data_IF_804297191727
#
_entry.id   IF_804297191727
#
_cell.length_a   1.000
_cell.length_b   1.000
_cell.length_c   1.000
_cell.angle_alpha   90.00
_cell.angle_beta   90.00
_cell.angle_gamma   90.00
#
_symmetry.space_group_name_H-M   'P 1'
#
loop_
_entity.id
_entity.type
_entity.pdbx_description
1 polymer ?
#
# COMPACT_ATOMS: atom_id res chain seq x y z
N UNK A 1 -31.02 9.91 18.66
CA UNK A 1 -29.76 10.81 18.66
C UNK A 1 -28.60 10.43 18.16
N UNK A 2 -28.29 9.12 17.47
CA UNK A 2 -26.78 8.72 17.08
C UNK A 2 -26.89 8.87 15.23
N UNK A 3 -27.89 8.48 14.82
CA UNK A 3 -27.65 8.79 13.26
C UNK A 3 -27.04 10.01 12.95
N UNK A 4 -27.93 11.38 13.07
CA UNK A 4 -27.21 12.52 13.01
C UNK A 4 -25.60 12.73 13.26
N UNK A 5 -24.81 12.23 14.62
CA UNK A 5 -23.87 12.21 14.78
C UNK A 5 -22.60 11.47 13.87
N UNK A 6 -23.51 9.94 13.23
CA UNK A 6 -22.90 9.48 12.31
C UNK A 6 -23.03 10.10 10.93
N UNK A 7 -23.69 10.20 10.62
CA UNK A 7 -24.05 10.95 9.59
C UNK A 7 -23.20 12.28 8.76
N UNK A 8 -23.20 13.02 9.94
CA UNK A 8 -22.20 14.23 9.80
C UNK A 8 -20.49 13.40 10.10
N UNK A 9 -20.61 12.94 10.66
CA UNK A 9 -18.57 12.33 10.77
C UNK A 9 -18.36 11.55 9.54
N UNK A 10 -19.27 10.86 9.18
CA UNK A 10 -18.93 10.00 7.31
C UNK A 10 -18.63 11.15 6.30
N UNK A 11 -19.65 12.79 6.40
CA UNK A 11 -19.81 13.22 5.47
C UNK A 11 -17.86 14.04 5.33
N UNK A 12 -18.08 14.14 6.99
CA UNK A 12 -16.42 15.15 7.32
C UNK A 12 -15.42 14.31 6.27
N UNK A 13 -15.12 12.30 6.62
CA UNK A 13 -13.89 12.06 6.52
C UNK A 13 -14.60 11.97 4.41
N UNK A 14 -15.74 11.77 4.03
CA UNK A 14 -15.50 11.75 2.41
C UNK A 14 -15.16 13.33 2.49
N UNK A 15 -15.55 14.54 2.75
CA UNK A 15 -14.85 15.46 2.23
C UNK A 15 -13.61 15.46 2.16
N UNK A 16 -12.60 15.44 3.11
CA UNK A 16 -11.21 14.77 3.21
C UNK A 16 -10.73 13.99 1.95
N UNK A 17 -11.51 13.05 1.91
CA UNK A 17 -10.40 11.86 1.35
C UNK A 17 -10.68 12.07 -0.33
N UNK A 18 -12.40 13.22 -0.76
CA UNK A 18 -12.40 14.18 -1.88
C UNK A 18 -11.12 15.06 -1.95
N UNK A 19 -10.33 15.96 -1.02
CA UNK A 19 -10.01 16.74 -1.41
C UNK A 19 -8.25 16.54 -1.57
N UNK A 20 -7.94 15.27 -0.21
CA UNK A 20 -6.40 15.11 -0.27
C UNK A 20 -6.17 14.34 -1.41
N UNK A 21 -7.22 13.16 -2.50
CA UNK A 21 -7.18 12.32 -3.74
C UNK A 21 -6.99 13.33 -4.77
N UNK A 22 -7.96 14.38 -4.56
CA UNK A 22 -7.91 15.18 -5.46
C UNK A 22 -6.51 15.90 -5.68
N UNK A 23 -6.10 16.58 -4.36
CA UNK A 23 -4.70 17.36 -4.48
C UNK A 23 -3.15 16.25 -4.98
N UNK A 24 -3.56 15.13 -4.80
CA UNK A 24 -2.68 14.37 -5.16
C UNK A 24 -2.54 14.30 -6.54
N UNK A 25 -3.53 14.39 -6.99
CA UNK A 25 -3.67 14.31 -8.80
C UNK A 25 -4.36 13.35 -8.73
N UNK A 26 -5.13 12.89 -8.54
CA UNK A 26 -6.36 11.83 -8.89
C UNK A 26 -7.53 12.46 -9.93
N UNK A 27 -7.87 12.34 -10.93
CA UNK A 27 -9.11 12.92 -11.68
C UNK A 27 -10.36 12.28 -10.86
N UNK A 28 -11.12 13.70 -10.84
CA UNK A 28 -12.60 13.64 -10.79
C UNK A 28 -12.98 12.34 -10.35
N UNK A 29 -13.40 11.37 -11.79
CA UNK A 29 -13.93 10.29 -12.41
C UNK A 29 -13.21 9.22 -11.40
N UNK A 30 -11.77 8.87 -11.15
CA UNK A 30 -10.99 8.18 -10.26
C UNK A 30 -11.64 8.15 -8.54
N UNK A 31 -11.67 9.54 -8.21
CA UNK A 31 -12.22 9.79 -6.88
C UNK A 31 -13.67 9.52 -6.87
N UNK A 32 -14.62 9.76 -7.55
CA UNK A 32 -15.78 9.71 -7.80
C UNK A 32 -16.23 8.21 -7.49
N UNK A 33 -15.63 7.30 -8.52
CA UNK A 33 -15.43 5.56 -8.23
C UNK A 33 -14.76 4.94 -7.60
N UNK A 34 -13.84 5.65 -6.50
CA UNK A 34 -12.68 5.12 -5.29
C UNK A 34 -13.60 5.26 -4.58
N UNK A 35 -14.82 6.44 -4.51
CA UNK A 35 -15.75 7.03 -2.63
C UNK A 35 -16.97 6.47 -2.96
N UNK A 36 -17.19 5.74 -4.07
CA UNK A 36 -18.76 5.51 -4.67
C UNK A 36 -19.89 6.70 -4.49
N UNK A 37 -19.05 8.06 -4.88
CA UNK A 37 -20.16 9.09 -5.39
C UNK A 37 -20.29 9.47 -5.99
N UNK A 38 -21.50 10.44 -6.84
CA UNK A 38 -21.30 11.12 -7.90
C UNK A 38 -19.89 12.00 -7.91
N UNK A 39 -19.94 12.77 -9.47
CA UNK A 39 -18.61 13.41 -9.59
C UNK A 39 -19.19 15.02 -9.52
N UNK A 40 -20.48 15.56 -9.14
CA UNK A 40 -21.06 16.82 -8.56
C UNK A 40 -20.63 16.39 -6.96
N UNK A 41 -20.96 15.26 -6.44
CA UNK A 41 -20.88 15.23 -4.75
C UNK A 41 -19.50 15.36 -4.12
N UNK A 42 -18.78 14.74 -5.69
CA UNK A 42 -17.07 14.32 -4.84
C UNK A 42 -16.73 16.03 -5.13
N UNK A 43 -16.99 16.98 -6.45
CA UNK A 43 -16.81 18.43 -6.30
C UNK A 43 -17.16 19.39 -5.37
N UNK A 44 -18.73 18.79 -4.82
CA UNK A 44 -18.88 19.73 -3.88
C UNK A 44 -18.25 19.57 -2.25
N UNK A 45 -18.02 18.22 -2.47
CA UNK A 45 -17.03 17.83 -1.07
C UNK A 45 -15.77 18.11 -1.23
N UNK A 46 -15.38 18.60 -1.94
CA UNK A 46 -14.00 18.73 -2.22
C UNK A 46 -14.10 20.43 -2.10
N UNK A 47 -15.02 21.07 -2.47
CA UNK A 47 -15.07 22.41 -2.36
C UNK A 47 -15.51 22.67 -0.62
N UNK A 48 -15.93 21.61 0.36
CA UNK A 48 -16.26 22.07 1.23
C UNK A 48 -15.21 21.93 1.89
N UNK A 49 -13.94 21.20 2.43
CA UNK A 49 -12.99 20.83 2.71
C UNK A 49 -11.98 22.16 2.69
N UNK A 50 -12.14 22.50 1.16
CA UNK A 50 -11.07 23.55 0.82
C UNK A 50 -11.49 24.74 1.16
N UNK A 51 -12.87 25.33 1.93
CA UNK A 51 -13.53 26.28 2.43
C UNK A 51 -13.12 25.76 3.87
N UNK A 52 -13.12 24.82 4.55
CA UNK A 52 -12.59 25.04 6.04
C UNK A 52 -11.58 25.26 6.40
N UNK A 53 -10.27 25.13 5.45
CA UNK A 53 -9.13 25.49 5.49
C UNK A 53 -9.02 26.58 5.11
N UNK A 54 -9.20 27.04 4.39
CA UNK A 54 -9.19 28.56 4.23
C UNK A 54 -9.52 29.50 5.03
N UNK A 55 -11.06 28.98 6.20
CA UNK A 55 -11.66 29.61 7.00
C UNK A 55 -10.86 29.53 8.51
N UNK A 56 -9.85 28.53 7.86
CA UNK A 56 -8.48 27.84 9.72
C UNK A 56 -9.94 27.39 10.61
N UNK A 57 -10.79 26.28 9.91
CA UNK A 57 -11.35 26.00 10.79
C UNK A 57 -10.90 24.41 10.61
N UNK A 58 -10.39 23.91 9.80
CA UNK A 58 -9.15 22.78 9.60
C UNK A 58 -7.68 23.27 9.56
N UNK A 59 -6.81 22.31 9.44
CA UNK A 59 -5.61 22.07 8.85
C UNK A 59 -5.01 21.19 7.52
N UNK A 60 -4.57 21.34 6.82
CA UNK A 60 -3.63 20.08 6.15
C UNK A 60 -2.56 19.84 7.01
N UNK A 61 -2.34 18.29 7.01
CA UNK A 61 -1.55 17.60 7.81
C UNK A 61 -1.12 16.57 6.77
N UNK A 62 0.24 15.88 7.24
CA UNK A 62 0.63 14.73 6.31
C UNK A 62 0.35 13.53 6.85
N UNK A 63 -0.30 13.05 7.99
CA UNK A 63 -1.21 11.89 8.54
C UNK A 63 -1.92 11.97 8.21
N UNK A 64 -3.47 12.51 7.63
CA UNK A 64 -4.36 12.90 6.87
C UNK A 64 -4.05 12.24 5.39
N UNK A 65 -3.41 13.09 4.92
CA UNK A 65 -2.90 12.89 3.38
C UNK A 65 -2.33 11.56 3.21
N UNK A 66 -1.46 11.14 4.03
CA UNK A 66 -0.79 9.65 3.95
C UNK A 66 -1.81 8.46 4.37
N UNK A 67 -2.88 9.00 5.04
CA UNK A 67 -3.84 7.84 5.38
C UNK A 67 -4.49 7.24 3.73
N UNK A 68 -5.18 8.95 3.70
CA UNK A 68 -5.93 8.60 2.54
C UNK A 68 -5.45 7.97 1.00
N UNK A 69 -3.92 8.31 1.00
CA UNK A 69 -3.23 8.03 0.34
C UNK A 69 -3.02 6.36 -0.07
N UNK A 70 -2.59 5.85 1.46
CA UNK A 70 -2.54 4.68 1.60
C UNK A 70 -3.86 3.52 1.37
N UNK A 71 -4.79 4.43 1.75
CA UNK A 71 -6.27 3.67 1.66
C UNK A 71 -6.71 3.54 0.24
N UNK A 72 -6.46 4.83 -0.69
CA UNK A 72 -6.40 4.70 -2.25
C UNK A 72 -5.56 3.56 -2.56
N UNK A 73 -4.64 3.34 -2.90
CA UNK A 73 -3.20 2.70 -3.49
C UNK A 73 -3.76 1.10 -2.84
N UNK A 74 -4.00 1.08 -1.37
CA UNK A 74 -5.02 -0.25 -1.37
C UNK A 74 -6.13 -1.06 -2.41
N UNK A 75 -6.71 0.27 -2.42
CA UNK A 75 -7.98 0.06 -2.89
C UNK A 75 -7.56 -0.75 -4.46
N UNK A 76 -6.71 -0.06 -5.10
CA UNK A 76 -6.68 0.30 -6.57
C UNK A 76 -5.80 -1.56 -6.62
N UNK A 77 -4.91 -2.02 -5.11
CA UNK A 77 -4.18 -3.24 -5.58
C UNK A 77 -2.70 -2.79 -5.69
N UNK A 78 -2.67 -1.79 -5.28
CA UNK A 78 -1.29 -0.60 -5.57
C UNK A 78 -0.47 -0.83 -3.61
N UNK A 79 -0.75 -2.03 -2.97
CA UNK A 79 -0.71 -2.38 -1.62
C UNK A 79 0.72 -2.00 -1.28
N UNK A 80 1.07 -1.52 -0.06
CA UNK A 80 2.09 -1.83 0.84
C UNK A 80 2.66 -3.42 1.16
N UNK A 81 3.81 -3.38 0.14
CA UNK A 81 4.50 -5.19 0.33
C UNK A 81 5.39 -4.53 1.69
N UNK A 82 5.73 -5.45 2.39
CA UNK A 82 7.19 -5.60 3.42
C UNK A 82 7.82 -6.92 2.92
N UNK A 83 9.27 -6.83 2.82
CA UNK A 83 10.04 -7.31 2.16
C UNK A 83 11.63 -7.79 2.67
N UNK A 84 12.37 -8.47 2.69
CA UNK A 84 13.86 -8.80 3.72
C UNK A 84 14.94 -8.11 2.76
N UNK A 85 15.88 -7.29 3.01
CA UNK A 85 16.88 -7.37 2.78
C UNK A 85 18.38 -7.83 3.46
N UNK A 86 19.42 -7.58 3.17
CA UNK A 86 20.71 -7.89 4.19
C UNK A 86 20.88 -7.31 5.23
N UNK A 87 20.51 -6.11 5.29
CA UNK A 87 20.15 -5.03 6.07
C UNK A 87 19.36 -4.82 7.11
N UNK A 88 17.61 -5.57 6.70
CA UNK A 88 16.85 -5.27 7.40
C UNK A 88 15.23 -5.52 6.77
N UNK A 89 14.29 -5.13 7.35
CA UNK A 89 13.05 -4.79 6.76
C UNK A 89 12.54 -4.00 5.65
N UNK A 90 12.39 -3.66 4.77
CA UNK A 90 11.78 -2.54 3.98
C UNK A 90 10.24 -2.61 3.60
N UNK A 91 9.71 -1.86 2.85
CA UNK A 91 8.61 -1.71 2.59
C UNK A 91 8.38 -0.78 0.95
N UNK A 92 7.50 -0.97 0.49
CA UNK A 92 7.76 -0.19 -1.38
C UNK A 92 5.82 -0.74 -1.55
N UNK A 93 5.55 -0.13 -2.68
CA UNK A 93 4.35 -0.52 -3.54
C UNK A 93 4.71 -1.06 -4.27
N UNK A 94 3.59 -2.07 -4.17
CA UNK A 94 3.58 -3.57 -5.48
C UNK A 94 4.15 -2.68 -6.75
N UNK A 95 3.24 -1.65 -7.04
CA UNK A 95 3.83 -1.17 -8.59
C UNK A 95 5.42 -0.52 -8.55
N UNK A 96 5.88 -0.46 -7.53
CA UNK A 96 7.72 -0.05 -7.24
C UNK A 96 8.42 -1.72 -7.48
N UNK A 97 7.68 -2.90 -6.89
CA UNK A 97 8.00 -3.76 -7.55
C UNK A 97 8.22 -4.99 -8.69
N UNK A 98 6.54 -3.85 -9.47
CA UNK A 98 6.65 -4.74 -10.69
C UNK A 98 7.84 -3.88 -11.65
N UNK A 99 8.34 -2.28 -11.01
CA UNK A 99 9.36 -2.10 -11.91
C UNK A 99 10.82 -2.25 -11.40
N UNK A 100 11.09 -3.12 -10.58
CA UNK A 100 12.04 -3.34 -10.28
C UNK A 100 12.98 -4.10 -11.12
N UNK A 101 14.27 -4.00 -11.86
CA UNK A 101 14.86 -5.06 -12.26
C UNK A 101 14.95 -6.67 -12.24
N UNK A 102 14.75 -7.16 -12.97
CA UNK A 102 15.09 -8.63 -12.01
C UNK A 102 15.61 -9.65 -11.50
N UNK A 103 17.37 -8.63 -11.48
CA UNK A 103 18.63 -9.17 -10.13
C UNK A 103 18.26 -8.70 -9.11
N UNK A 104 17.63 -7.33 -8.44
CA UNK A 104 16.97 -6.48 -7.48
C UNK A 104 16.24 -7.66 -6.98
N UNK A 105 14.90 -8.06 -7.94
CA UNK A 105 13.66 -8.95 -7.36
C UNK A 105 14.30 -10.17 -6.83
N UNK A 106 15.31 -10.70 -7.73
CA UNK A 106 15.68 -11.99 -7.49
C UNK A 106 16.51 -11.92 -5.95
N UNK A 107 17.43 -10.80 -5.48
CA UNK A 107 17.69 -10.75 -4.83
C UNK A 107 17.17 -10.52 -3.54
N UNK A 108 16.01 -9.99 -3.57
CA UNK A 108 14.80 -9.84 -2.51
C UNK A 108 14.33 -11.17 -2.44
N UNK A 109 14.17 -11.70 -3.21
CA UNK A 109 13.21 -13.10 -2.89
C UNK A 109 13.82 -14.36 -2.25
N UNK A 110 15.50 -13.99 -2.43
CA UNK A 110 16.02 -15.12 -1.87
C UNK A 110 16.47 -14.71 -0.57
N UNK A 111 16.55 -13.70 -0.18
CA UNK A 111 16.83 -13.35 1.22
C UNK A 111 15.28 -13.09 1.84
N UNK A 112 14.47 -13.17 1.24
CA UNK A 112 12.90 -12.92 2.07
C UNK A 112 12.82 -14.73 2.11
N UNK A 113 13.12 -15.31 1.75
CA UNK A 113 13.09 -17.20 1.76
C UNK A 113 13.68 -17.41 2.78
N UNK A 114 15.28 -16.91 2.88
CA UNK A 114 16.24 -17.45 3.64
C UNK A 114 15.58 -16.52 5.27
N UNK A 115 14.75 -15.77 5.26
CA UNK A 115 14.08 -15.02 6.69
C UNK A 115 13.07 -15.98 7.01
N UNK A 116 11.99 -16.66 5.91
CA UNK A 116 11.25 -17.38 6.30
C UNK A 116 11.46 -18.72 7.01
N UNK A 117 12.66 -19.05 6.82
CA UNK A 117 13.41 -21.07 7.49
C UNK A 117 13.11 -20.58 8.54
N UNK A 118 13.92 -19.27 9.15
CA UNK A 118 13.59 -18.88 10.37
C UNK A 118 12.38 -19.28 11.55
N UNK A 119 12.58 -20.23 12.45
CA UNK A 119 11.61 -20.30 13.71
C UNK A 119 11.41 -19.35 14.58
N UNK A 120 10.06 -18.82 14.22
CA UNK A 120 9.97 -17.38 14.91
C UNK A 120 9.28 -17.49 16.19
N UNK A 121 8.56 -18.88 16.52
CA UNK A 121 8.49 -20.02 17.85
C UNK A 121 9.06 -20.17 18.61
N UNK A 122 11.05 -20.36 17.61
CA UNK A 122 11.75 -20.60 18.70
C UNK A 122 12.14 -19.84 19.92
N UNK A 123 11.92 -18.36 20.19
CA UNK A 123 11.30 -17.73 21.47
C UNK A 123 10.46 -17.86 22.30
N UNK A 124 9.64 -18.46 22.00
CA UNK A 124 8.35 -18.92 22.43
C UNK A 124 7.64 -20.46 22.97
N UNK A 125 8.88 -20.91 22.88
CA UNK A 125 8.74 -22.75 23.01
C UNK A 125 8.42 -22.64 24.59
N UNK A 126 9.15 -21.97 25.64
CA UNK A 126 9.23 -21.61 27.44
C UNK A 126 7.89 -20.68 27.18
N UNK A 127 7.82 -20.06 26.64
CA UNK A 127 6.99 -19.39 27.07
C UNK A 127 5.80 -18.78 26.56
N UNK A 128 4.68 -18.14 26.53
CA UNK A 128 3.46 -17.61 25.72
C UNK A 128 3.55 -16.22 25.23
N UNK A 129 3.73 -16.34 23.97
CA UNK A 129 3.53 -14.43 23.47
C UNK A 129 2.78 -13.68 24.13
N UNK A 130 2.87 -12.09 24.19
CA UNK A 130 2.44 -11.41 25.06
C UNK A 130 0.46 -11.18 23.93
N UNK A 131 -0.21 -11.41 25.44
CA UNK A 131 -1.46 -10.71 24.69
C UNK A 131 -2.09 -10.03 23.65
N UNK A 132 -2.39 -10.41 22.42
CA UNK A 132 -2.66 -9.67 21.60
C UNK A 132 -1.13 -10.04 20.63
N UNK A 133 -0.03 -10.19 20.98
CA UNK A 133 1.04 -10.31 19.79
C UNK A 133 0.87 -11.94 19.08
N UNK A 134 1.44 -11.43 17.72
CA UNK A 134 1.12 -12.47 16.53
C UNK A 134 2.52 -12.79 16.34
N UNK A 135 3.45 -14.02 16.33
CA UNK A 135 4.74 -14.19 16.33
C UNK A 135 5.03 -14.32 14.86
N UNK A 136 3.53 -14.93 13.89
CA UNK A 136 3.57 -14.92 12.91
C UNK A 136 3.35 -13.72 11.40
N UNK A 137 2.61 -12.64 12.34
CA UNK A 137 2.65 -12.03 11.58
C UNK A 137 3.67 -11.06 10.52
N UNK A 138 4.54 -11.30 10.84
CA UNK A 138 5.77 -10.30 9.95
C UNK A 138 6.22 -11.71 8.79
N UNK A 139 6.32 -13.24 9.68
CA UNK A 139 6.42 -13.85 8.17
C UNK A 139 5.19 -13.83 7.25
N UNK A 140 3.84 -13.69 7.47
CA UNK A 140 2.73 -13.69 6.60
C UNK A 140 3.16 -12.59 5.89
N UNK A 141 3.73 -11.76 6.14
CA UNK A 141 3.96 -10.36 5.29
C UNK A 141 4.81 -10.61 4.52
N UNK A 142 6.25 -11.10 4.85
CA UNK A 142 7.09 -11.50 3.99
C UNK A 142 7.01 -12.32 2.77
N UNK A 143 5.80 -13.79 3.44
CA UNK A 143 5.44 -14.84 2.36
C UNK A 143 4.87 -14.76 1.64
N UNK A 144 4.22 -13.42 1.64
CA UNK A 144 3.20 -12.02 0.95
C UNK A 144 4.03 -11.91 -0.28
N UNK A 145 5.37 -11.34 -0.12
CA UNK A 145 6.06 -10.53 -0.88
C UNK A 145 7.17 -11.56 -1.64
N UNK A 146 7.51 -12.97 -1.25
CA UNK A 146 7.83 -14.22 -1.95
C UNK A 146 6.81 -14.38 -2.69
N UNK A 147 5.85 -14.76 -2.64
CA UNK A 147 4.38 -14.97 -3.17
C UNK A 147 4.43 -14.36 -4.50
N UNK A 148 4.50 -13.00 -4.64
CA UNK A 148 4.38 -11.45 -5.23
C UNK A 148 5.42 -11.60 -6.33
N UNK A 149 6.78 -11.38 -5.78
CA UNK A 149 8.15 -11.41 -6.56
C UNK A 149 8.42 -12.79 -7.55
N UNK A 150 8.12 -14.01 -6.70
CA UNK A 150 7.93 -15.08 -7.84
C UNK A 150 7.05 -15.18 -8.86
N UNK A 151 6.00 -14.56 -8.88
CA UNK A 151 4.86 -14.26 -9.73
C UNK A 151 5.48 -13.41 -10.72
N UNK A 152 5.91 -11.97 -10.72
CA UNK A 152 6.52 -11.26 -11.19
C UNK A 152 7.52 -11.90 -12.50
N UNK A 153 8.67 -12.47 -12.10
CA UNK A 153 9.22 -13.04 -12.14
C UNK A 153 9.63 -14.16 -13.11
N UNK A 154 8.19 -14.95 -12.83
CA UNK A 154 7.43 -15.92 -13.65
C UNK A 154 7.17 -15.77 -14.84
N UNK A 155 5.71 -14.06 -14.85
CA UNK A 155 5.94 -13.41 -15.94
C UNK A 155 6.82 -12.88 -16.69
N UNK A 156 7.65 -12.40 -16.64
CA UNK A 156 8.89 -11.74 -17.09
C UNK A 156 9.44 -13.08 -17.88
N UNK A 157 9.99 -14.43 -16.83
CA UNK A 157 10.14 -14.93 -18.05
C UNK A 157 9.47 -15.65 -18.89
N UNK A 158 8.26 -15.81 -18.60
CA UNK A 158 7.22 -16.64 -19.73
C UNK A 158 6.83 -15.47 -20.75
N UNK A 159 7.37 -13.97 -20.92
CA UNK A 159 7.24 -12.94 -21.59
C UNK A 159 8.14 -12.92 -22.59
N UNK A 160 9.32 -13.42 -22.11
CA UNK A 160 10.81 -13.40 -22.81
C UNK A 160 11.73 -11.87 -22.33
N UNK A 161 11.03 -11.58 -21.93
CA UNK A 161 12.09 -10.30 -21.50
C UNK A 161 13.30 -10.36 -21.08
N UNK A 162 13.77 -11.28 -20.67
CA UNK A 162 15.22 -11.69 -20.54
C UNK A 162 15.87 -12.30 -21.81
N UNK A 163 15.27 -11.97 -22.38
CA UNK A 163 16.06 -12.81 -23.86
C UNK A 163 16.76 -11.52 -24.84
N UNK A 164 16.60 -10.36 -24.75
CA UNK A 164 17.28 -9.08 -25.28
C UNK A 164 18.34 -8.62 -24.72
N UNK A 165 19.22 -9.50 -23.71
CA UNK A 165 20.22 -8.38 -22.93
C UNK A 165 21.46 -9.91 -23.12
N UNK A 166 21.32 -10.99 -23.77
CA UNK A 166 21.93 -12.19 -23.92
C UNK A 166 22.52 -11.90 -25.56
N UNK A 167 22.29 -10.87 -26.55
CA UNK A 167 22.58 -11.13 -28.09
C UNK A 167 23.70 -9.87 -27.90
N UNK A 168 24.83 -9.86 -27.14
CA UNK A 168 25.68 -8.75 -27.74
C UNK A 168 26.96 -9.60 -27.86
N UNK A 169 27.18 -9.33 -29.24
CA UNK A 169 28.74 -10.23 -29.82
C UNK A 169 29.73 -9.90 -29.00
N UNK A 170 30.94 -10.61 -28.73
CA UNK A 170 31.95 -10.56 -29.00
C UNK A 170 32.81 -10.05 -30.01
#
# INVERSE_FOLDING_TARGET
MNVEKEDQDSSQYLQEACYYLMKKGLSLEQVSKALEVSEQEATQLYREFESKIASGKTEENEVDRNLWEDVYNDSVGNEKITFVRDNGFYHCRRDDLDKMDSPALMAIFETSKKFLDFDMYRRYLDSKPPVGYDPMAMQRQIKRAVDLIEKILKQRWESGETKENDSLPR
#
